data_IF_473459292245
#
_entry.id   IF_473459292245
#
_cell.length_a   1.000
_cell.length_b   1.000
_cell.length_c   1.000
_cell.angle_alpha   90.00
_cell.angle_beta   90.00
_cell.angle_gamma   90.00
#
_symmetry.space_group_name_H-M   'P 1'
#
loop_
_entity.id
_entity.type
_entity.pdbx_description
1 polymer ?
#
# COMPACT_ATOMS: atom_id res chain seq x y z
N UNK A 1 -12.79 -13.77 7.97
CA UNK A 1 -12.70 -14.21 6.40
C UNK A 1 -13.72 -13.71 5.71
N UNK A 2 -15.02 -13.64 6.05
CA UNK A 2 -15.91 -13.26 5.12
C UNK A 2 -15.27 -11.54 4.50
N UNK A 3 -15.26 -10.16 5.26
CA UNK A 3 -14.55 -9.09 5.82
C UNK A 3 -13.19 -9.29 4.83
N UNK A 4 -12.14 -10.38 4.88
CA UNK A 4 -11.03 -10.60 3.97
C UNK A 4 -11.53 -10.17 2.66
N UNK A 5 -12.22 -11.17 2.32
CA UNK A 5 -12.73 -11.62 0.93
C UNK A 5 -13.35 -10.43 0.24
N UNK A 6 -14.52 -9.64 1.12
CA UNK A 6 -14.77 -8.14 0.50
C UNK A 6 -14.31 -7.49 0.77
N UNK A 7 -12.86 -6.65 1.07
CA UNK A 7 -12.26 -5.81 1.28
C UNK A 7 -11.30 -6.11 -0.80
N UNK A 8 -10.60 -7.66 -0.69
CA UNK A 8 -10.18 -7.66 -1.61
C UNK A 8 -11.14 -7.93 -3.03
N UNK A 9 -12.11 -8.32 -2.77
CA UNK A 9 -12.53 -7.84 -4.16
C UNK A 9 -13.86 -6.50 -4.63
N UNK A 10 -13.47 -5.30 -3.66
CA UNK A 10 -13.47 -3.90 -3.83
C UNK A 10 -12.02 -3.65 -4.25
N UNK A 11 -11.18 -4.57 -3.95
CA UNK A 11 -9.82 -3.52 -4.71
C UNK A 11 -10.12 -4.12 -5.67
N UNK A 12 -10.11 -5.65 -6.31
CA UNK A 12 -10.43 -6.12 -7.44
C UNK A 12 -11.50 -5.00 -8.49
N UNK A 13 -12.50 -4.82 -7.96
CA UNK A 13 -13.34 -4.16 -8.63
C UNK A 13 -12.94 -2.87 -8.68
N UNK A 14 -12.24 -1.63 -8.28
CA UNK A 14 -11.73 -0.93 -8.78
C UNK A 14 -10.16 -0.76 -9.42
N UNK A 15 -9.64 -1.85 -9.68
CA UNK A 15 -8.57 -2.41 -10.44
C UNK A 15 -9.10 -2.65 -11.83
N UNK A 16 -10.28 -3.25 -11.62
CA UNK A 16 -10.65 -3.60 -12.99
C UNK A 16 -11.57 -2.50 -13.81
N UNK A 17 -12.11 -1.72 -13.08
CA UNK A 17 -12.40 -0.25 -13.80
C UNK A 17 -11.63 0.54 -14.53
N UNK A 18 -10.26 0.50 -13.72
CA UNK A 18 -8.99 1.44 -14.02
C UNK A 18 -8.59 1.02 -15.18
N UNK A 19 -8.21 -0.35 -15.39
CA UNK A 19 -7.81 -1.12 -16.09
C UNK A 19 -6.45 -0.53 -17.15
N UNK A 20 -5.25 -0.63 -15.63
CA UNK A 20 -3.70 -0.22 -15.82
C UNK A 20 -3.07 -1.07 -15.46
N UNK A 21 -1.71 -1.30 -15.84
CA UNK A 21 -0.61 -2.01 -15.14
C UNK A 21 -0.63 -1.75 -13.75
N UNK A 22 -0.47 -0.26 -13.44
CA UNK A 22 -0.43 0.15 -11.92
C UNK A 22 -1.38 -0.05 -11.19
N UNK A 23 -2.70 -0.10 -11.67
CA UNK A 23 -3.83 -0.70 -10.81
C UNK A 23 -4.05 -2.28 -10.31
N UNK A 24 -3.34 -2.96 -11.40
CA UNK A 24 -3.34 -4.24 -11.16
C UNK A 24 -1.93 -4.36 -10.41
N UNK A 25 -0.72 -3.98 -10.09
CA UNK A 25 0.18 -3.82 -9.35
C UNK A 25 -0.17 -3.36 -7.53
N UNK A 26 -1.06 -2.42 -7.74
CA UNK A 26 -1.68 -1.96 -6.16
C UNK A 26 -2.80 -2.79 -5.82
N UNK A 27 -3.21 -3.64 -6.55
CA UNK A 27 -4.40 -4.31 -6.38
C UNK A 27 -3.48 -5.93 -5.85
N UNK A 28 -2.77 -6.61 -6.66
CA UNK A 28 -1.61 -7.40 -6.14
C UNK A 28 -0.89 -7.05 -4.68
N UNK A 29 -0.56 -5.91 -4.72
CA UNK A 29 0.28 -5.77 -3.56
C UNK A 29 -0.65 -5.78 -1.96
N UNK A 30 -1.64 -5.24 -2.32
CA UNK A 30 -2.87 -4.68 -1.24
C UNK A 30 -3.49 -6.12 -1.31
N UNK A 31 -3.84 -6.95 -1.89
CA UNK A 31 -4.51 -8.16 -1.80
C UNK A 31 -3.38 -9.57 -1.08
N UNK A 32 -1.93 -9.35 -0.99
CA UNK A 32 -0.88 -9.91 -0.28
C UNK A 32 -1.10 -9.77 1.13
N UNK A 33 -1.59 -8.45 1.65
CA UNK A 33 -1.16 -7.73 2.51
C UNK A 33 -2.49 -8.13 3.50
N UNK A 34 -3.86 -7.77 2.70
CA UNK A 34 -5.13 -8.39 3.07
C UNK A 34 -5.45 -9.84 3.83
N UNK A 35 -4.62 -9.83 4.81
CA UNK A 35 -4.82 -11.13 5.58
C UNK A 35 -5.40 -10.95 7.02
N UNK A 36 -5.96 -9.96 7.81
CA UNK A 36 -6.57 -9.64 8.90
C UNK A 36 -7.80 -8.48 8.53
N UNK A 37 -8.85 -9.20 9.67
CA UNK A 37 -9.61 -8.43 9.53
C UNK A 37 -9.70 -7.04 10.03
N UNK A 38 -8.49 -6.35 10.06
CA UNK A 38 -8.00 -4.86 10.87
C UNK A 38 -7.70 -4.70 9.52
N UNK A 39 -6.85 -4.78 9.15
CA UNK A 39 -6.27 -4.67 7.50
C UNK A 39 -7.94 -4.53 6.36
N UNK A 40 -8.71 -5.48 6.32
CA UNK A 40 -9.74 -5.04 5.32
C UNK A 40 -10.80 -4.49 6.03
N UNK A 41 -11.16 -4.07 7.19
CA UNK A 41 -12.00 -2.84 7.71
C UNK A 41 -11.71 -1.41 6.92
N UNK A 42 -9.95 -1.68 7.15
CA UNK A 42 -9.14 0.34 6.72
C UNK A 42 -9.26 0.12 5.41
N UNK A 43 -9.56 -0.87 4.37
CA UNK A 43 -9.55 -0.69 3.49
C UNK A 43 -11.45 -0.67 3.09
N UNK A 44 -12.05 -0.66 4.00
CA UNK A 44 -13.49 -1.27 3.53
C UNK A 44 -14.20 0.43 4.10
N UNK A 45 -13.18 1.33 4.87
CA UNK A 45 -13.75 2.06 5.42
C UNK A 45 -14.21 3.37 4.07
N UNK A 46 -13.96 3.06 2.89
CA UNK A 46 -14.51 4.26 2.12
C UNK A 46 -13.75 5.58 1.56
N UNK A 47 -12.79 5.53 2.38
CA UNK A 47 -11.71 6.68 2.44
C UNK A 47 -10.37 6.95 1.67
N UNK A 48 -10.15 5.72 0.95
CA UNK A 48 -9.19 5.26 0.38
C UNK A 48 -9.69 4.64 -1.24
N UNK A 49 -8.74 4.29 -1.96
CA UNK A 49 -9.02 4.34 -3.62
C UNK A 49 -7.77 4.07 -4.76
N UNK A 50 -7.88 2.96 -5.10
CA UNK A 50 -6.38 3.04 -6.03
C UNK A 50 -6.61 4.39 -7.11
N UNK A 51 -7.54 4.51 -7.42
CA UNK A 51 -7.57 5.91 -8.16
C UNK A 51 -6.72 7.28 -7.77
N UNK A 52 -7.26 7.54 -6.10
CA UNK A 52 -6.70 8.28 -5.28
C UNK A 52 -4.80 7.85 -5.02
N UNK A 53 -4.80 6.91 -5.05
CA UNK A 53 -3.60 6.35 -5.04
C UNK A 53 -2.42 6.07 -6.50
N UNK A 54 -3.57 6.00 -7.39
CA UNK A 54 -2.61 6.53 -8.38
C UNK A 54 -1.88 7.87 -8.83
N UNK A 55 -2.93 9.23 -8.36
CA UNK A 55 -2.84 10.07 -8.68
C UNK A 55 -1.78 10.61 -7.71
N UNK A 56 -1.94 9.98 -6.57
CA UNK A 56 -0.70 10.46 -5.24
C UNK A 56 0.87 9.92 -5.84
N UNK A 57 0.95 8.69 -6.60
CA UNK A 57 1.89 8.01 -7.16
C UNK A 57 2.45 9.36 -8.35
N UNK A 58 1.65 9.36 -9.12
CA UNK A 58 1.74 10.49 -10.58
C UNK A 58 2.63 11.45 -10.05
N UNK A 59 1.76 12.57 -9.42
CA UNK A 59 2.31 13.56 -8.66
C UNK A 59 4.08 13.31 -7.89
N UNK A 60 3.99 12.25 -7.33
CA UNK A 60 5.19 11.90 -6.67
C UNK A 60 6.59 11.44 -8.10
N UNK A 61 5.92 10.97 -9.23
CA UNK A 61 6.81 10.32 -10.04
C UNK A 61 6.84 12.02 -10.85
N UNK A 62 5.84 12.91 -11.05
CA UNK A 62 6.17 14.04 -11.81
C UNK A 62 7.58 14.91 -10.75
N UNK A 63 7.64 15.43 -9.28
CA UNK A 63 8.53 15.45 -8.44
C UNK A 63 9.80 15.27 -8.75
N UNK A 64 9.57 14.37 -9.28
CA UNK A 64 11.21 13.73 -9.18
C UNK A 64 11.71 13.59 -11.20
N UNK A 65 11.07 14.21 -11.69
CA UNK A 65 10.99 14.42 -13.22
C UNK A 65 12.46 14.89 -13.60
N UNK A 66 13.25 14.76 -14.52
CA UNK A 66 14.37 14.74 -15.16
C UNK A 66 14.34 14.50 -16.41
N UNK A 67 14.08 15.92 -17.47
CA UNK A 67 14.75 16.37 -19.06
C UNK A 67 13.02 15.72 -19.09
N UNK A 68 11.88 16.13 -18.59
CA UNK A 68 10.25 15.33 -18.70
C UNK A 68 10.06 14.03 -18.66
N UNK A 69 10.77 13.65 -18.13
CA UNK A 69 10.70 11.88 -17.82
C UNK A 69 10.49 11.91 -16.00
N UNK A 70 9.37 11.24 -16.49
CA UNK A 70 8.78 11.15 -14.62
C UNK A 70 9.13 9.65 -14.49
N UNK A 71 9.56 9.24 -13.82
CA UNK A 71 10.04 7.73 -13.31
C UNK A 71 9.78 7.83 -11.67
N UNK A 72 9.64 6.53 -11.66
CA UNK A 72 9.58 5.76 -9.76
C UNK A 72 9.78 4.45 -10.48
N UNK A 73 10.27 3.85 -9.40
CA UNK A 73 10.99 2.03 -9.22
C UNK A 73 9.31 1.25 -8.31
N UNK A 74 9.00 0.37 -8.62
CA UNK A 74 7.76 -0.62 -8.39
C UNK A 74 8.18 -0.63 -6.74
N UNK A 75 9.44 -0.97 -6.37
CA UNK A 75 10.15 -0.36 -4.84
C UNK A 75 8.59 0.41 -4.28
N UNK A 76 9.31 1.50 -4.72
CA UNK A 76 8.59 3.26 -4.23
C UNK A 76 7.31 2.61 -4.36
N UNK A 77 6.60 2.73 -5.69
CA UNK A 77 5.13 2.21 -5.97
C UNK A 77 4.62 1.45 -4.19
N UNK A 78 5.45 -0.02 -4.39
CA UNK A 78 4.73 -0.59 -3.20
C UNK A 78 4.92 -0.01 -1.95
N UNK A 79 6.04 0.56 -1.51
CA UNK A 79 6.09 1.68 -0.11
C UNK A 79 5.05 2.54 -0.04
N UNK A 80 4.49 3.30 -1.09
CA UNK A 80 3.39 4.40 -1.39
C UNK A 80 2.26 3.24 -1.12
N UNK A 81 1.88 2.14 -1.14
CA UNK A 81 0.80 1.48 -1.39
C UNK A 81 0.63 0.73 -0.08
N UNK A 82 2.08 0.21 0.65
CA UNK A 82 1.56 0.69 1.82
C UNK A 82 1.50 0.94 2.86
N UNK A 83 1.93 2.38 3.04
CA UNK A 83 1.67 3.11 4.01
C UNK A 83 0.81 4.07 3.32
N UNK A 84 0.02 3.99 2.49
CA UNK A 84 -1.38 4.43 1.78
C UNK A 84 -2.41 4.12 2.57
N UNK A 85 -2.28 2.77 2.08
CA UNK A 85 -3.56 1.75 3.30
C UNK A 85 -3.46 1.35 4.72
N UNK A 86 -2.07 1.53 5.13
CA UNK A 86 -1.93 1.30 6.15
C UNK A 86 -1.59 -0.28 6.51
N UNK A 87 -0.83 -0.86 5.97
CA UNK A 87 -0.54 -2.08 5.45
C UNK A 87 0.60 -2.87 5.79
N UNK A 88 1.87 -1.42 6.26
CA UNK A 88 2.95 -2.12 6.14
C UNK A 88 2.78 -2.67 8.40
N UNK A 89 3.66 -3.83 8.38
CA UNK A 89 3.63 -4.38 9.60
C UNK A 89 3.27 -3.48 10.90
N UNK A 90 2.64 -3.58 11.59
CA UNK A 90 2.77 -3.06 13.14
C UNK A 90 3.31 -4.27 14.13
N UNK A 91 4.38 -4.60 13.59
CA UNK A 91 5.52 -4.25 14.13
C UNK A 91 6.39 -3.17 14.04
N UNK A 92 6.35 -1.79 14.35
CA UNK A 92 7.14 -1.86 15.81
C UNK A 92 7.68 -3.02 15.92
N UNK A 93 8.91 -4.08 15.31
CA UNK A 93 10.10 -4.02 16.26
C UNK A 93 10.33 -3.09 16.72
N UNK A 94 9.93 -3.00 17.99
CA UNK A 94 10.88 -2.17 18.87
C UNK A 94 11.95 -3.34 18.64
N UNK A 95 12.82 -3.07 17.96
CA UNK A 95 14.38 -3.08 18.53
C UNK A 95 14.07 -2.15 19.88
N UNK A 96 13.77 -3.04 20.70
CA UNK A 96 15.15 -2.16 22.09
C UNK A 96 16.19 -2.83 21.80
N UNK A 97 16.62 -1.63 21.27
CA UNK A 97 18.26 -1.56 21.81
C UNK A 97 18.55 -2.35 22.64
N UNK A 98 18.70 -3.26 23.21
CA UNK A 98 18.75 -3.39 24.60
C UNK A 98 20.40 -3.34 25.06
N UNK A 99 20.39 -2.24 25.62
CA UNK A 99 21.37 -1.79 26.23
C UNK A 99 22.23 -2.97 26.66
N UNK A 100 23.27 -3.22 26.21
CA UNK A 100 23.68 -4.62 27.10
C UNK A 100 24.77 -4.37 28.27
N UNK A 101 24.82 -2.79 28.45
CA UNK A 101 25.20 -2.44 29.79
C UNK A 101 24.32 -2.85 31.28
N UNK A 102 22.90 -2.45 30.42
CA UNK A 102 21.83 -2.95 31.45
C UNK A 102 22.33 -4.72 31.74
N UNK A 103 23.04 -5.59 31.52
CA UNK A 103 23.28 -7.22 31.58
C UNK A 103 24.41 -7.03 32.46
N UNK A 104 24.99 -6.62 33.06
CA UNK A 104 26.19 -6.68 33.57
C UNK A 104 25.97 -5.83 35.27
#
# INVERSE_FOLDING_TARGET
MERINEARAKITDESLEIKSALATFIEETVNEHCTTEEVANKILNGKKSIKDLIHSITEEARKKAVDNIAAISDEEVKEMVLKYYELGETKAHITEVVDILDLI
#
